data_IF_292272470440
#
_entry.id   IF_292272470440
#
_cell.length_a   1.000
_cell.length_b   1.000
_cell.length_c   1.000
_cell.angle_alpha   90.00
_cell.angle_beta   90.00
_cell.angle_gamma   90.00
#
_symmetry.space_group_name_H-M   'P 1'
#
loop_
_entity.id
_entity.type
_entity.pdbx_description
1 polymer ?
#
# COMPACT_ATOMS: atom_id res chain seq x y z
N UNK A 1 14.59 -15.02 14.13
CA UNK A 1 14.00 -13.69 13.32
C UNK A 1 12.33 -13.74 13.44
N UNK A 2 12.30 -12.66 14.08
CA UNK A 2 10.38 -12.79 14.59
C UNK A 2 9.23 -13.45 13.85
N UNK A 3 10.04 -12.59 12.30
CA UNK A 3 8.66 -13.11 10.76
C UNK A 3 9.54 -13.64 10.28
N UNK A 4 9.34 -15.02 9.81
CA UNK A 4 10.12 -16.33 9.00
C UNK A 4 9.09 -17.19 8.17
N UNK A 5 9.52 -18.09 7.25
CA UNK A 5 9.04 -18.85 7.28
C UNK A 5 9.74 -19.85 6.52
N UNK A 6 9.97 -21.13 6.96
CA UNK A 6 10.93 -21.87 6.31
C UNK A 6 10.76 -21.63 4.44
N UNK A 7 11.60 -22.05 3.37
CA UNK A 7 11.42 -22.34 2.60
C UNK A 7 10.21 -23.63 1.96
N UNK A 8 9.78 -22.74 1.21
CA UNK A 8 8.98 -23.63 0.63
C UNK A 8 8.40 -23.86 -0.96
N UNK A 9 8.46 -24.99 -1.63
CA UNK A 9 8.26 -24.92 -3.23
C UNK A 9 7.14 -24.55 -3.40
N UNK A 10 6.11 -24.46 -2.84
CA UNK A 10 4.61 -23.92 -3.81
C UNK A 10 4.21 -23.58 -2.13
N UNK A 11 3.52 -22.27 -2.93
CA UNK A 11 3.01 -21.40 -1.91
C UNK A 11 1.67 -21.70 -2.37
N UNK A 12 0.75 -22.21 -1.18
CA UNK A 12 -1.03 -22.15 -1.60
C UNK A 12 -1.54 -21.13 -0.79
N UNK A 13 -2.32 -20.42 -1.82
CA UNK A 13 -2.97 -19.33 -1.52
C UNK A 13 -4.27 -19.58 -1.14
N UNK A 14 -4.95 -18.89 -0.52
CA UNK A 14 -6.59 -18.72 -0.39
C UNK A 14 -6.62 -17.22 -0.59
N UNK A 15 -7.56 -16.54 -1.53
CA UNK A 15 -7.94 -14.83 -1.43
C UNK A 15 -9.26 -14.56 -1.13
N UNK A 16 -9.17 -13.64 -0.30
CA UNK A 16 -10.59 -13.19 0.40
C UNK A 16 -10.77 -11.35 -0.57
N UNK A 17 -11.65 -11.26 -1.21
CA UNK A 17 -12.41 -10.23 -2.11
C UNK A 17 -11.75 -10.51 -3.59
N UNK A 18 -12.40 -10.81 -4.21
CA UNK A 18 -12.61 -10.98 -5.60
C UNK A 18 -13.24 -10.17 -6.51
N UNK A 19 -12.70 -9.17 -6.11
CA UNK A 19 -13.79 -7.83 -7.14
C UNK A 19 -12.14 -7.50 -8.24
N UNK A 20 -12.41 -5.85 -8.71
CA UNK A 20 -11.11 -5.73 -8.98
C UNK A 20 -10.49 -5.62 -9.57
N UNK A 21 -9.70 -5.17 -7.92
CA UNK A 21 -8.13 -5.46 -7.81
C UNK A 21 -7.68 -7.17 -7.08
N UNK A 22 -8.59 -7.72 -6.55
CA UNK A 22 -8.49 -9.49 -6.01
C UNK A 22 -8.45 -10.09 -7.68
N UNK A 23 -9.16 -9.59 -8.21
CA UNK A 23 -9.16 -10.43 -9.45
C UNK A 23 -7.89 -10.41 -10.71
N UNK A 24 -7.65 -9.09 -10.52
CA UNK A 24 -5.66 -9.09 -11.00
C UNK A 24 -4.87 -9.07 -10.47
N UNK A 25 -4.84 -9.26 -8.98
CA UNK A 25 -4.05 -10.06 -7.77
C UNK A 25 -3.90 -11.43 -8.26
N UNK A 26 -5.10 -12.31 -8.57
CA UNK A 26 -5.12 -13.88 -8.96
C UNK A 26 -4.75 -13.85 -10.54
N UNK A 27 -4.78 -13.09 -11.27
CA UNK A 27 -4.44 -12.97 -12.80
C UNK A 27 -2.86 -12.93 -12.36
N UNK A 28 -2.34 -12.23 -11.84
CA UNK A 28 -0.53 -12.22 -11.58
C UNK A 28 -0.44 -13.56 -10.88
N UNK A 29 -0.70 -13.75 -9.46
CA UNK A 29 -0.43 -14.76 -9.13
C UNK A 29 -0.96 -16.54 -9.75
N UNK A 30 -1.33 -16.18 -10.92
CA UNK A 30 -1.38 -17.30 -11.76
C UNK A 30 -0.24 -17.33 -12.86
N UNK A 31 0.05 -16.91 -13.33
CA UNK A 31 1.72 -16.20 -13.80
C UNK A 31 3.10 -16.40 -13.10
N UNK A 32 2.72 -16.42 -11.91
CA UNK A 32 4.07 -16.84 -11.37
C UNK A 32 3.90 -18.13 -10.81
N UNK A 33 5.53 -18.33 -10.89
CA UNK A 33 6.07 -19.99 -10.36
C UNK A 33 5.94 -20.28 -9.03
N UNK A 34 5.46 -21.37 -9.00
CA UNK A 34 5.41 -22.06 -7.38
C UNK A 34 4.31 -21.69 -6.69
N UNK A 35 3.26 -21.41 -7.32
CA UNK A 35 1.75 -20.74 -6.69
C UNK A 35 0.38 -21.41 -6.69
N UNK A 36 0.00 -21.91 -6.05
CA UNK A 36 -1.57 -22.75 -6.15
C UNK A 36 -2.56 -22.10 -5.41
N UNK A 37 -3.40 -21.66 -6.35
CA UNK A 37 -4.51 -20.72 -5.87
C UNK A 37 -5.47 -22.22 -5.34
N UNK A 38 -5.64 -22.17 -4.38
CA UNK A 38 -6.82 -23.61 -3.40
C UNK A 38 -7.90 -22.91 -2.98
N UNK A 39 -8.30 -21.67 -2.52
CA UNK A 39 -9.54 -21.17 -1.84
C UNK A 39 -10.11 -19.64 -2.16
N UNK A 40 -10.61 -19.28 -2.51
CA UNK A 40 -11.51 -17.87 -3.26
C UNK A 40 -12.71 -17.97 -2.30
N UNK A 41 -12.69 -17.06 -1.83
CA UNK A 41 -14.11 -15.98 -0.66
C UNK A 41 -14.65 -14.76 -1.25
N UNK A 42 -15.69 -14.68 -1.23
CA UNK A 42 -16.23 -13.53 -1.66
C UNK A 42 -17.96 -13.36 -1.48
N UNK A 43 -18.34 -12.28 -0.73
CA UNK A 43 -19.79 -12.23 -0.62
C UNK A 43 -20.58 -12.31 -1.96
N UNK A 44 -20.39 -11.76 -2.70
CA UNK A 44 -21.13 -12.23 -4.28
C UNK A 44 -20.64 -13.72 -5.05
N UNK A 45 -21.58 -14.53 -4.90
CA UNK A 45 -20.85 -16.13 -5.48
C UNK A 45 -20.66 -16.00 -6.51
N UNK A 46 -21.14 -15.21 -8.01
CA UNK A 46 -20.99 -15.05 -9.17
C UNK A 46 -19.32 -14.64 -9.38
N UNK A 47 -18.95 -13.56 -8.55
CA UNK A 47 -17.55 -13.36 -8.39
C UNK A 47 -16.66 -14.89 -7.99
N UNK A 48 -16.74 -15.42 -7.46
CA UNK A 48 -16.18 -17.15 -6.95
C UNK A 48 -16.26 -17.64 -7.96
N UNK A 49 -17.32 -18.07 -8.57
CA UNK A 49 -17.42 -18.95 -9.76
C UNK A 49 -16.48 -18.53 -10.92
N UNK A 50 -16.71 -17.05 -10.79
CA UNK A 50 -15.63 -16.30 -12.12
C UNK A 50 -14.68 -16.78 -12.43
N UNK A 51 -14.09 -16.42 -10.69
CA UNK A 51 -12.26 -16.43 -10.54
C UNK A 51 -12.12 -18.18 -10.28
N UNK A 52 -12.94 -19.22 -10.02
CA UNK A 52 -12.64 -20.61 -10.09
C UNK A 52 -12.42 -21.19 -11.27
N UNK A 53 -13.16 -20.49 -12.37
CA UNK A 53 -13.17 -20.48 -13.80
C UNK A 53 -11.35 -20.12 -14.70
N UNK A 54 -11.55 -19.14 -14.21
CA UNK A 54 -9.82 -18.35 -14.56
C UNK A 54 -8.84 -19.56 -13.95
N UNK A 55 -8.97 -19.87 -12.55
CA UNK A 55 -7.81 -20.60 -12.04
C UNK A 55 -7.52 -21.97 -13.33
N UNK A 56 -9.08 -22.59 -13.31
CA UNK A 56 -9.06 -23.87 -14.01
C UNK A 56 -8.68 -23.47 -15.39
N UNK A 57 -8.80 -22.39 -16.29
CA UNK A 57 -8.48 -22.48 -17.71
C UNK A 57 -6.72 -22.13 -17.32
N UNK A 58 -6.42 -21.54 -16.40
CA UNK A 58 -4.84 -21.48 -16.44
C UNK A 58 -3.90 -22.82 -15.64
N UNK A 59 -4.47 -23.73 -15.90
CA UNK A 59 -4.09 -25.35 -16.05
C UNK A 59 -4.44 -25.45 -14.33
N UNK A 60 -4.96 -24.77 -13.43
CA UNK A 60 -4.66 -25.27 -11.70
C UNK A 60 -6.02 -26.39 -11.48
N UNK A 61 -6.09 -27.17 -10.49
CA UNK A 61 -7.27 -27.36 -10.16
C UNK A 61 -8.37 -26.81 -9.47
N UNK A 62 -9.64 -27.17 -10.12
CA UNK A 62 -10.50 -25.74 -9.25
C UNK A 62 -10.18 -25.72 -7.25
N UNK A 63 -10.32 -24.13 -7.23
CA UNK A 63 -10.13 -23.68 -5.84
C UNK A 63 -11.47 -24.33 -5.11
N UNK A 64 -11.35 -24.49 -3.91
CA UNK A 64 -12.77 -24.45 -2.93
C UNK A 64 -13.30 -22.67 -2.64
N UNK A 65 -14.71 -22.57 -3.59
CA UNK A 65 -15.27 -21.62 -2.94
C UNK A 65 -16.17 -21.31 -1.52
N UNK A 66 -16.29 -19.86 -1.11
CA UNK A 66 -16.66 -19.55 0.22
C UNK A 66 -17.77 -18.20 -0.22
N UNK A 67 -19.03 -18.37 -0.20
CA UNK A 67 -19.45 -17.27 -0.32
C UNK A 67 -20.98 -16.98 0.60
N UNK A 68 -21.11 -18.01 1.88
CA UNK A 68 -21.85 -17.74 3.13
C UNK A 68 -22.13 -16.21 3.71
N UNK A 69 -22.01 -15.55 3.05
CA UNK A 69 -21.71 -14.09 3.47
C UNK A 69 -20.61 -13.67 4.29
N UNK A 70 -20.35 -12.58 5.13
CA UNK A 70 -19.50 -11.53 5.11
C UNK A 70 -18.08 -12.32 6.29
N UNK A 71 -18.29 -13.59 6.66
CA UNK A 71 -17.37 -13.61 7.74
C UNK A 71 -17.21 -15.31 6.80
N UNK A 72 -17.53 -15.71 6.16
CA UNK A 72 -16.93 -17.22 5.68
C UNK A 72 -15.67 -17.29 5.35
N UNK A 73 -15.44 -16.08 5.27
CA UNK A 73 -13.37 -16.27 4.78
C UNK A 73 -12.59 -16.61 6.49
N UNK A 74 -13.72 -16.53 7.77
CA UNK A 74 -13.13 -17.19 8.87
C UNK A 74 -13.23 -19.10 8.87
N UNK A 75 -13.95 -19.33 8.19
CA UNK A 75 -14.42 -20.67 7.88
C UNK A 75 -13.10 -21.77 6.66
N UNK A 76 -12.90 -20.59 5.57
CA UNK A 76 -11.85 -20.68 4.89
C UNK A 76 -10.69 -20.88 5.65
N UNK A 77 -10.33 -20.10 6.38
CA UNK A 77 -8.90 -19.80 6.97
C UNK A 77 -8.79 -21.11 8.14
N UNK A 78 -10.27 -21.30 8.59
CA UNK A 78 -9.78 -22.83 9.78
C UNK A 78 -9.64 -24.22 8.79
N UNK A 79 -10.48 -24.28 7.47
CA UNK A 79 -10.33 -25.81 6.76
C UNK A 79 -9.72 -25.61 5.96
N UNK A 80 -9.27 -24.94 5.19
CA UNK A 80 -8.13 -25.35 4.21
C UNK A 80 -6.72 -25.22 4.42
N UNK A 81 -6.02 -25.90 4.19
CA UNK A 81 -4.78 -26.46 3.91
C UNK A 81 -4.02 -25.24 3.23
N UNK A 82 -3.78 -23.83 3.86
CA UNK A 82 -3.46 -22.87 2.89
C UNK A 82 -2.05 -22.25 3.92
N UNK A 83 -0.61 -21.34 2.90
CA UNK A 83 0.04 -20.90 3.49
C UNK A 83 0.23 -19.35 3.57
N UNK A 84 -0.84 -18.81 2.76
CA UNK A 84 -1.15 -17.01 2.20
C UNK A 84 -2.80 -17.23 2.36
N UNK A 85 -2.99 -15.99 3.15
CA UNK A 85 -4.62 -15.56 2.65
C UNK A 85 -3.67 -14.46 2.35
N UNK A 86 -4.56 -14.01 1.54
CA UNK A 86 -4.57 -12.43 0.92
C UNK A 86 -6.04 -12.10 0.38
N UNK A 87 -5.92 -10.77 0.89
CA UNK A 87 -7.08 -9.98 0.97
C UNK A 87 -7.05 -8.75 0.17
N UNK A 88 -8.19 -8.46 -0.61
CA UNK A 88 -8.18 -7.13 -1.62
C UNK A 88 -10.01 -6.92 -1.33
N UNK A 89 -10.28 -6.91 -0.50
CA UNK A 89 -11.83 -6.46 0.36
C UNK A 89 -11.90 -4.92 0.39
N UNK A 90 -13.12 -4.52 0.77
CA UNK A 90 -12.86 -3.23 1.46
C UNK A 90 -12.44 -3.05 2.83
N UNK A 91 -11.60 -1.79 2.96
CA UNK A 91 -10.45 -1.54 3.97
C UNK A 91 -10.97 -1.87 5.30
N UNK A 92 -12.62 -2.24 5.46
CA UNK A 92 -12.89 -2.45 7.15
C UNK A 92 -12.69 -4.37 7.00
N UNK A 93 -12.50 -4.29 5.92
CA UNK A 93 -12.58 -5.99 6.30
C UNK A 93 -10.69 -6.88 6.18
N UNK A 94 -10.09 -5.65 5.94
CA UNK A 94 -8.46 -6.16 5.71
C UNK A 94 -7.70 -6.71 7.32
N UNK A 95 -8.14 -6.24 8.50
CA UNK A 95 -7.58 -6.48 9.43
C UNK A 95 -8.28 -7.93 9.68
N UNK A 96 -9.73 -8.15 10.01
CA UNK A 96 -10.49 -9.35 9.98
C UNK A 96 -9.85 -10.25 9.48
N UNK A 97 -9.48 -10.34 8.15
CA UNK A 97 -9.42 -10.97 7.29
C UNK A 97 -7.79 -11.40 7.69
N UNK A 98 -6.77 -10.60 7.58
CA UNK A 98 -5.18 -10.78 8.03
C UNK A 98 -5.10 -11.75 9.57
N UNK A 99 -6.18 -11.00 10.73
CA UNK A 99 -5.74 -11.61 11.93
C UNK A 99 -6.58 -13.17 11.64
N UNK A 100 -7.62 -13.60 11.29
CA UNK A 100 -8.05 -14.75 11.15
C UNK A 100 -7.33 -15.88 10.37
N UNK A 101 -6.17 -15.04 9.51
CA UNK A 101 -5.43 -15.81 9.08
C UNK A 101 -4.02 -16.02 9.59
N UNK A 102 -3.70 -15.19 10.20
CA UNK A 102 -2.35 -15.63 11.28
C UNK A 102 -3.12 -16.58 12.63
N UNK A 103 -4.25 -16.61 12.97
CA UNK A 103 -4.34 -17.31 14.30
C UNK A 103 -4.51 -18.67 13.66
N UNK A 104 -4.78 -19.18 12.45
CA UNK A 104 -5.05 -20.12 11.77
C UNK A 104 -3.87 -20.84 11.10
N UNK A 105 -2.82 -20.14 11.64
CA UNK A 105 -1.34 -20.42 11.37
C UNK A 105 -0.86 -20.48 10.07
N UNK A 106 -1.50 -19.28 8.87
CA UNK A 106 -1.22 -18.96 7.74
C UNK A 106 -0.67 -17.76 7.83
N UNK A 107 0.48 -17.01 6.69
CA UNK A 107 0.76 -15.19 6.48
C UNK A 107 -0.34 -14.79 5.56
N UNK A 108 -0.53 -13.32 6.09
CA UNK A 108 -1.47 -12.93 5.50
C UNK A 108 -0.86 -11.65 4.45
N UNK A 109 -1.41 -11.26 3.73
CA UNK A 109 -1.34 -10.14 2.40
C UNK A 109 -2.47 -9.29 2.73
N UNK A 110 -2.52 -7.82 2.48
CA UNK A 110 -3.56 -7.52 2.38
C UNK A 110 -3.46 -6.01 1.59
N UNK A 111 -4.22 -5.62 0.89
CA UNK A 111 -4.48 -4.51 -0.08
C UNK A 111 -4.50 -3.12 1.40
N UNK A 112 -4.11 -2.21 0.28
CA UNK A 112 -3.69 -0.87 1.21
C UNK A 112 -5.40 0.11 1.39
N UNK A 113 -5.17 0.89 2.44
CA UNK A 113 -4.61 0.54 3.66
C UNK A 113 -4.55 -0.44 4.45
N UNK A 114 -3.53 -0.76 5.60
CA UNK A 114 -3.61 -2.09 6.04
C UNK A 114 -4.69 -2.49 7.01
N UNK A 115 -4.81 -1.13 7.53
CA UNK A 115 -5.88 -0.55 8.60
C UNK A 115 -6.25 0.81 8.64
N UNK A 116 -7.23 0.85 9.23
CA UNK A 116 -7.73 2.33 9.60
C UNK A 116 -7.97 3.11 10.53
N UNK A 117 -7.42 2.69 11.80
CA UNK A 117 -7.46 3.02 13.21
C UNK A 117 -6.07 2.32 13.48
N UNK A 118 -6.05 3.28 14.76
CA UNK A 118 -4.20 3.17 15.37
C UNK A 118 -5.14 1.59 16.22
N UNK A 119 -6.02 1.22 16.38
CA UNK A 119 -6.39 -0.06 17.39
C UNK A 119 -5.94 -1.23 16.34
N UNK A 120 -6.78 -1.19 15.27
CA UNK A 120 -6.31 -2.26 14.30
C UNK A 120 -4.73 -2.37 13.51
N UNK A 121 -3.82 -1.32 13.66
CA UNK A 121 -3.00 -1.57 13.84
C UNK A 121 -2.35 -2.06 14.88
N UNK A 122 -2.25 -2.01 15.87
CA UNK A 122 -1.92 -2.93 16.81
C UNK A 122 -2.29 -4.07 16.78
N UNK A 123 -3.41 -4.58 15.92
CA UNK A 123 -3.72 -5.70 16.33
C UNK A 123 -3.05 -6.63 15.29
N UNK A 124 -2.69 -6.20 14.08
CA UNK A 124 -2.20 -6.58 13.34
C UNK A 124 -1.19 -6.74 13.63
N UNK A 125 0.07 -5.85 14.54
CA UNK A 125 1.24 -5.97 15.06
C UNK A 125 1.44 -7.49 15.87
N UNK A 126 0.36 -7.00 16.91
CA UNK A 126 0.28 -8.14 18.05
C UNK A 126 -0.29 -9.90 17.79
N UNK A 127 -0.65 -9.90 16.67
CA UNK A 127 -1.05 -11.12 16.41
C UNK A 127 0.35 -11.82 15.34
N UNK A 128 0.71 -10.76 14.40
CA UNK A 128 1.54 -11.25 13.39
C UNK A 128 2.60 -11.55 14.42
N UNK A 129 2.90 -10.95 15.58
CA UNK A 129 4.23 -11.45 16.53
C UNK A 129 3.76 -12.48 17.48
N UNK A 130 2.54 -12.86 17.96
CA UNK A 130 2.02 -13.78 18.48
C UNK A 130 2.10 -15.11 17.61
N UNK A 131 2.03 -15.40 16.45
CA UNK A 131 1.87 -16.16 15.99
C UNK A 131 2.74 -16.06 14.97
N UNK A 132 3.97 -15.86 15.17
CA UNK A 132 5.37 -15.53 14.17
C UNK A 132 4.74 -15.65 12.43
N UNK A 133 4.33 -14.58 12.17
CA UNK A 133 4.06 -14.69 10.67
C UNK A 133 3.49 -13.40 9.92
N UNK A 134 4.28 -13.37 8.83
CA UNK A 134 4.50 -12.59 7.70
C UNK A 134 3.04 -11.96 7.80
N UNK A 135 2.98 -10.81 8.36
CA UNK A 135 1.71 -9.85 7.57
C UNK A 135 2.28 -8.58 6.60
N UNK A 136 1.98 -8.80 5.46
CA UNK A 136 2.43 -7.43 4.00
C UNK A 136 1.17 -6.90 3.80
N UNK A 137 1.85 -5.82 3.83
CA UNK A 137 0.76 -4.66 3.34
C UNK A 137 1.32 -4.51 1.83
N UNK A 138 0.58 -4.60 0.60
CA UNK A 138 0.44 -4.72 -0.72
C UNK A 138 0.60 -3.28 -1.31
N UNK A 139 1.75 -2.61 -0.79
CA UNK A 139 2.09 -1.26 -1.35
C UNK A 139 2.42 -1.32 -2.93
N UNK A 140 2.00 -1.67 -3.42
CA UNK A 140 2.42 -1.54 -5.00
C UNK A 140 3.37 -0.82 -5.49
N UNK A 141 3.02 0.79 -5.43
CA UNK A 141 3.83 2.25 -5.55
C UNK A 141 5.39 1.95 -5.00
N UNK A 142 5.27 0.98 -4.21
CA UNK A 142 7.33 1.05 -3.64
C UNK A 142 7.92 0.09 -4.67
N UNK A 143 7.20 -0.84 -5.52
CA UNK A 143 7.39 -1.90 -6.69
C UNK A 143 7.30 -0.49 -8.51
N UNK A 144 7.17 0.63 -8.29
CA UNK A 144 6.95 1.47 -10.07
C UNK A 144 8.23 1.67 -9.96
N UNK A 145 8.54 1.80 -11.74
CA UNK A 145 9.82 1.84 -11.57
C UNK A 145 10.75 3.12 -11.39
N UNK A 146 9.89 4.75 -11.17
CA UNK A 146 10.70 5.60 -10.85
C UNK A 146 10.63 5.48 -9.48
N UNK A 147 9.85 4.87 -8.32
CA UNK A 147 10.12 5.04 -7.06
C UNK A 147 11.31 3.47 -6.84
N UNK A 148 11.42 2.83 -7.59
CA UNK A 148 12.58 1.93 -7.27
C UNK A 148 13.93 2.33 -7.76
N UNK A 149 13.94 3.22 -8.84
CA UNK A 149 14.84 3.47 -9.55
C UNK A 149 15.52 4.73 -8.38
N UNK A 150 14.54 5.77 -7.56
CA UNK A 150 14.84 6.93 -7.03
C UNK A 150 15.52 6.07 -5.41
N UNK A 151 14.90 4.66 -4.75
CA UNK A 151 15.19 3.98 -4.02
C UNK A 151 16.89 3.27 -4.30
N UNK A 152 16.99 3.56 -5.14
CA UNK A 152 18.40 2.57 -5.65
C UNK A 152 19.67 3.76 -5.50
N UNK A 153 19.15 4.99 -6.29
CA UNK A 153 20.07 6.15 -5.92
C UNK A 153 20.48 6.53 -4.64
N UNK A 154 19.17 6.75 -3.69
CA UNK A 154 19.06 6.86 -2.46
C UNK A 154 20.02 6.08 -1.44
N UNK A 155 20.04 4.78 -1.89
CA UNK A 155 20.79 3.65 -1.30
C UNK A 155 22.49 3.78 -1.83
N UNK A 156 22.39 3.68 -2.92
CA UNK A 156 23.92 4.35 -3.30
C UNK A 156 24.28 5.89 -2.81
N UNK A 157 23.91 6.28 -2.03
CA UNK A 157 24.59 7.84 -1.26
C UNK A 157 24.65 9.14 -2.45
N UNK A 158 23.67 8.90 -3.62
CA UNK A 158 24.17 9.68 -4.79
C UNK A 158 23.84 11.04 -4.65
N UNK A 159 22.38 11.45 -3.09
CA UNK A 159 21.93 12.16 -2.66
C UNK A 159 22.46 12.59 -1.65
N UNK A 160 23.46 12.08 -0.87
CA UNK A 160 23.67 12.04 0.45
C UNK A 160 23.00 11.76 1.55
N UNK A 161 23.08 12.58 3.06
CA UNK A 161 22.33 12.19 3.92
C UNK A 161 20.83 12.84 3.55
N UNK A 162 19.64 11.80 3.66
CA UNK A 162 18.38 12.76 3.09
C UNK A 162 17.69 13.56 4.27
N UNK A 163 17.14 14.44 4.47
CA UNK A 163 16.76 15.52 5.09
C UNK A 163 15.16 15.76 4.70
N UNK A 164 14.79 15.26 3.48
CA UNK A 164 13.36 15.89 3.61
C UNK A 164 12.57 14.91 2.25
N UNK A 165 11.12 14.71 1.98
CA UNK A 165 10.91 14.36 1.52
C UNK A 165 8.79 14.83 1.37
N UNK A 166 8.62 14.89 -0.34
CA UNK A 166 7.23 15.17 -0.52
C UNK A 166 6.56 14.45 -1.28
N UNK A 167 5.22 13.62 -0.91
CA UNK A 167 4.87 12.44 -1.49
C UNK A 167 3.11 12.74 -1.05
N UNK A 168 1.85 11.83 -1.50
CA UNK A 168 0.88 12.56 -1.57
C UNK A 168 0.03 11.28 -2.64
N UNK A 169 -1.57 11.31 -2.53
CA UNK A 169 -2.59 10.32 -3.26
C UNK A 169 -3.18 11.58 -3.85
N UNK A 170 -3.06 11.87 -4.66
CA UNK A 170 -3.37 13.09 -5.85
C UNK A 170 -4.05 12.79 -6.87
N UNK A 171 -5.45 12.16 -6.56
CA UNK A 171 -6.25 11.54 -7.70
C UNK A 171 -8.16 11.72 -7.77
N UNK A 172 -8.57 12.19 -9.13
CA UNK A 172 -9.69 12.31 -8.75
C UNK A 172 -10.13 11.73 -8.69
N UNK A 173 -10.83 10.71 -7.75
CA UNK A 173 -12.00 9.93 -7.35
C UNK A 173 -13.25 10.31 -7.13
N UNK A 174 -13.77 11.08 -7.67
CA UNK A 174 -15.52 11.15 -7.67
C UNK A 174 -15.77 10.66 -8.15
N UNK A 175 -15.79 10.37 -9.53
CA UNK A 175 -17.07 9.40 -10.67
C UNK A 175 -17.05 7.76 -9.84
N UNK A 176 -15.74 7.84 -8.94
CA UNK A 176 -15.38 6.15 -8.50
C UNK A 176 -16.53 5.97 -7.19
N UNK A 177 -16.24 6.99 -6.52
CA UNK A 177 -16.91 7.29 -4.78
C UNK A 177 -18.60 7.33 -5.82
N UNK A 178 -19.17 7.98 -6.42
CA UNK A 178 -20.29 7.74 -6.89
C UNK A 178 -20.46 6.69 -7.79
N UNK A 179 -19.85 6.10 -7.88
CA UNK A 179 -20.14 4.71 -8.98
C UNK A 179 -20.95 3.39 -8.18
N UNK A 180 -22.00 2.95 -9.10
CA UNK A 180 -22.49 2.05 -8.47
C UNK A 180 -22.14 0.41 -7.99
N UNK A 181 -21.41 0.50 -7.94
CA UNK A 181 -20.43 -0.98 -7.97
C UNK A 181 -18.62 -0.75 -7.44
N UNK A 182 -18.12 -1.70 -7.47
CA UNK A 182 -16.74 -2.00 -6.62
C UNK A 182 -16.80 -0.94 -5.82
N UNK A 183 -15.81 0.08 -5.76
CA UNK A 183 -15.46 0.93 -4.76
C UNK A 183 -16.28 2.06 -4.18
N UNK A 184 -17.41 2.55 -5.22
CA UNK A 184 -18.22 2.76 -5.05
C UNK A 184 -19.25 2.67 -3.83
N UNK A 185 -19.93 1.17 -3.79
CA UNK A 185 -20.18 0.75 -2.72
C UNK A 185 -19.97 1.00 -1.12
N UNK A 186 -19.14 1.25 -0.93
CA UNK A 186 -18.46 1.44 0.11
C UNK A 186 -17.41 2.90 0.72
N UNK A 187 -16.29 3.34 -0.25
CA UNK A 187 -15.38 3.99 0.03
C UNK A 187 -15.99 5.63 0.13
N UNK A 188 -17.04 5.69 -0.86
CA UNK A 188 -17.75 7.54 -0.24
C UNK A 188 -18.29 7.57 1.27
N UNK A 189 -18.36 6.46 1.82
CA UNK A 189 -19.00 6.48 3.39
C UNK A 189 -17.45 7.08 4.47
N UNK A 190 -16.73 7.00 3.88
CA UNK A 190 -15.76 7.17 4.59
C UNK A 190 -15.44 9.16 4.60
N UNK A 191 -15.84 9.04 3.27
CA UNK A 191 -16.24 10.75 3.32
C UNK A 191 -17.17 11.83 3.66
N UNK A 192 -17.92 11.10 4.26
CA UNK A 192 -19.33 10.76 4.64
C UNK A 192 -18.95 11.14 6.59
N UNK A 193 -17.76 10.34 6.73
CA UNK A 193 -17.61 10.37 8.38
C UNK A 193 -15.99 10.61 8.86
N UNK A 194 -15.59 10.68 8.19
CA UNK A 194 -13.99 10.98 8.26
C UNK A 194 -13.42 12.38 7.54
N UNK A 195 -12.53 12.80 8.58
CA UNK A 195 -11.76 14.13 7.90
C UNK A 195 -10.02 14.17 8.10
N UNK A 196 -9.10 13.39 7.15
CA UNK A 196 -8.08 13.56 7.31
C UNK A 196 -7.37 13.02 6.36
N UNK A 197 -6.18 12.25 6.45
CA UNK A 197 -5.28 11.84 5.10
C UNK A 197 -5.90 10.28 5.15
N UNK A 198 -6.78 9.84 4.21
CA UNK A 198 -7.77 8.72 4.81
C UNK A 198 -6.89 7.56 3.44
N UNK A 199 -5.98 8.04 2.63
CA UNK A 199 -4.88 7.17 1.78
C UNK A 199 -3.29 7.12 1.61
N UNK A 200 -2.95 7.44 2.83
CA UNK A 200 -2.07 8.05 2.60
C UNK A 200 -0.23 6.77 2.44
N UNK A 201 -0.47 5.58 2.15
CA UNK A 201 0.62 4.62 1.71
C UNK A 201 1.01 4.97 0.32
N UNK A 202 0.28 5.02 -0.41
CA UNK A 202 0.87 5.13 -2.03
C UNK A 202 2.01 6.27 -2.19
N UNK A 203 1.59 7.58 -1.31
CA UNK A 203 2.49 8.38 -1.46
C UNK A 203 4.17 8.18 -0.60
N UNK A 204 3.15 7.21 0.90
CA UNK A 204 3.99 7.51 1.59
C UNK A 204 5.14 6.34 1.67
N UNK A 205 4.63 5.35 1.58
CA UNK A 205 5.22 4.09 1.74
C UNK A 205 7.36 4.28 0.53
N UNK A 206 6.73 4.24 -0.40
CA UNK A 206 8.38 4.87 -0.97
C UNK A 206 8.96 5.72 -0.57
N UNK A 207 8.28 7.05 0.13
CA UNK A 207 9.66 7.91 1.16
C UNK A 207 9.99 7.64 2.12
N UNK A 208 8.76 6.66 2.95
CA UNK A 208 9.32 6.04 4.36
C UNK A 208 10.55 4.69 3.61
N UNK A 209 10.58 4.07 2.35
CA UNK A 209 11.42 3.22 2.22
C UNK A 209 13.20 4.04 2.07
N UNK A 210 12.78 5.61 1.45
CA UNK A 210 14.14 6.29 1.12
C UNK A 210 14.59 6.53 2.60
N UNK A 211 13.99 6.93 3.28
CA UNK A 211 14.41 7.02 4.63
C UNK A 211 14.76 6.02 5.85
N UNK A 212 14.83 4.97 5.16
CA UNK A 212 14.46 3.99 6.32
C UNK A 212 14.19 3.46 7.59
N UNK A 213 12.58 4.41 7.01
CA UNK A 213 11.62 4.28 8.28
C UNK A 213 11.17 2.64 8.84
N UNK A 214 11.76 1.99 10.28
CA UNK A 214 11.21 1.12 10.99
C UNK A 214 12.91 0.08 10.81
N UNK A 215 13.86 0.76 10.26
CA UNK A 215 15.39 0.60 9.77
C UNK A 215 16.18 1.43 10.34
N UNK A 216 16.25 1.87 11.23
CA UNK A 216 17.11 2.58 11.64
C UNK A 216 16.79 4.29 11.89
N UNK A 217 15.34 4.72 11.45
CA UNK A 217 14.76 5.54 11.52
C UNK A 217 13.21 5.46 12.12
N UNK A 218 12.11 6.49 12.35
CA UNK A 218 10.89 5.71 12.83
C UNK A 218 10.08 7.44 12.61
N UNK A 219 8.87 7.59 12.76
CA UNK A 219 7.77 8.53 12.64
C UNK A 219 8.05 8.91 14.11
N UNK A 220 7.94 10.00 14.91
CA UNK A 220 7.99 10.66 15.80
C UNK A 220 6.96 11.29 15.93
N UNK A 221 6.32 12.53 15.26
CA UNK A 221 4.87 12.89 15.35
C UNK A 221 4.35 13.17 14.09
N UNK A 222 3.40 13.84 13.95
CA UNK A 222 2.60 14.49 12.48
C UNK A 222 2.10 15.42 12.87
N UNK A 223 1.70 16.64 12.35
CA UNK A 223 0.79 18.04 12.36
C UNK A 223 -0.09 17.51 10.76
N UNK A 224 -1.37 18.12 11.31
CA UNK A 224 -2.23 18.06 10.14
C UNK A 224 -3.47 18.87 9.70
N UNK A 225 -4.08 19.65 8.79
CA UNK A 225 -4.55 20.46 8.12
C UNK A 225 -5.51 20.02 7.17
N UNK A 226 -7.06 20.19 7.07
CA UNK A 226 -7.60 19.86 6.00
C UNK A 226 -8.39 21.13 5.57
N UNK A 227 -8.49 21.16 4.13
CA UNK A 227 -9.20 22.09 3.67
C UNK A 227 -11.00 22.18 4.02
N UNK A 228 -11.66 23.05 3.28
CA UNK A 228 -12.98 22.90 3.45
C UNK A 228 -13.80 21.48 2.24
N UNK A 229 -14.50 21.26 2.63
CA UNK A 229 -14.93 20.09 1.67
C UNK A 229 -16.20 20.35 0.74
N UNK A 230 -15.94 20.41 -0.48
CA UNK A 230 -16.87 21.06 -1.42
C UNK A 230 -16.75 20.43 -2.76
N UNK A 231 -15.86 19.40 -3.30
CA UNK A 231 -15.65 19.06 -4.35
C UNK A 231 -16.27 17.93 -4.33
N UNK A 232 -17.08 17.14 -3.91
CA UNK A 232 -18.11 15.71 -3.48
C UNK A 232 -19.42 16.65 -3.82
N UNK A 233 -20.37 17.67 -2.93
CA UNK A 233 -21.01 18.42 -3.16
C UNK A 233 -21.26 18.98 -4.51
N UNK A 234 -20.19 19.47 -5.35
CA UNK A 234 -20.47 19.36 -6.53
C UNK A 234 -20.61 18.98 -7.47
N UNK A 235 -20.11 17.41 -7.39
CA UNK A 235 -19.94 16.20 -8.10
C UNK A 235 -21.49 15.92 -7.93
N UNK A 236 -22.31 15.54 -6.90
CA UNK A 236 -23.43 14.72 -6.74
C UNK A 236 -24.78 15.74 -7.19
N UNK A 237 -24.66 16.94 -7.58
CA UNK A 237 -25.09 17.94 -8.54
C UNK A 237 -25.61 17.59 -9.73
N UNK A 238 -24.59 16.46 -10.52
CA UNK A 238 -24.47 16.02 -11.28
C UNK A 238 -25.37 14.73 -11.93
N UNK A 239 -25.47 14.07 -10.71
CA UNK A 239 -26.48 12.66 -10.53
C UNK A 239 -28.16 12.96 -10.71
N UNK A 240 -29.03 12.10 -11.05
CA UNK A 240 -30.05 12.17 -11.50
C UNK A 240 -30.98 12.92 -10.34
N UNK A 241 -31.68 14.27 -10.39
CA UNK A 241 -32.90 14.44 -9.66
C UNK A 241 -33.32 13.31 -7.99
N UNK A 242 -33.77 12.34 -8.45
CA UNK A 242 -34.25 11.64 -7.69
C UNK A 242 -33.15 10.70 -6.78
N UNK A 243 -32.04 10.89 -7.25
CA UNK A 243 -30.67 10.16 -6.45
C UNK A 243 -30.75 10.11 -5.24
N UNK A 244 -30.68 9.63 -3.93
CA UNK A 244 -30.75 9.98 -3.20
C UNK A 244 -29.27 10.61 -2.18
N UNK A 245 -27.97 10.14 -2.84
CA UNK A 245 -27.14 10.59 -2.34
C UNK A 245 -26.86 12.37 -2.82
N UNK A 246 -27.87 12.70 -3.82
CA UNK A 246 -27.82 14.49 -3.74
C UNK A 246 -27.91 15.03 -2.49
N UNK A 247 -28.10 14.16 -1.46
CA UNK A 247 -28.68 14.84 0.18
C UNK A 247 -27.24 14.58 0.85
N UNK A 248 -26.43 13.91 0.33
CA UNK A 248 -25.76 13.84 1.45
C UNK A 248 -24.50 14.41 1.81
N UNK A 249 -24.17 14.50 2.92
CA UNK A 249 -22.91 15.79 3.49
C UNK A 249 -21.94 15.28 4.01
N UNK A 250 -20.54 15.39 3.57
CA UNK A 250 -19.46 14.90 3.68
C UNK A 250 -18.81 16.00 4.26
N UNK A 251 -17.79 15.31 5.18
CA UNK A 251 -16.93 16.12 6.08
C UNK A 251 -15.28 16.20 5.78
N UNK A 252 -15.13 14.95 4.47
CA UNK A 252 -13.71 14.89 4.40
C UNK A 252 -13.09 16.09 3.29
N UNK A 253 -12.36 17.45 4.28
CA UNK A 253 -11.81 18.40 3.42
C UNK A 253 -11.20 17.75 2.26
N UNK A 254 -11.34 18.85 1.02
CA UNK A 254 -10.86 18.45 -0.59
C UNK A 254 -9.48 17.93 -0.67
N UNK A 255 -8.41 18.85 0.45
CA UNK A 255 -7.28 18.68 0.44
C UNK A 255 -6.53 18.58 1.92
N UNK A 256 -6.19 17.45 2.56
CA UNK A 256 -5.45 17.41 3.78
C UNK A 256 -3.55 17.37 3.66
N UNK A 257 -3.51 18.38 4.09
CA UNK A 257 -1.71 18.27 4.07
C UNK A 257 -1.22 17.86 5.81
N UNK A 258 -0.23 17.15 5.87
CA UNK A 258 0.29 16.58 6.72
C UNK A 258 1.65 16.88 6.95
N UNK A 259 2.25 17.11 7.73
CA UNK A 259 3.90 16.70 8.42
C UNK A 259 4.69 16.64 9.35
N UNK A 260 5.25 15.46 8.90
CA UNK A 260 5.89 14.28 10.05
C UNK A 260 7.46 14.48 9.72
N UNK A 261 7.40 14.44 11.37
CA UNK A 261 8.70 14.51 11.71
C UNK A 261 9.20 13.14 12.20
N UNK A 262 11.03 13.01 11.49
CA UNK A 262 11.20 11.71 12.71
C UNK A 262 12.07 11.82 13.68
N UNK A 263 12.73 10.89 14.17
CA UNK A 263 13.67 10.43 15.03
C UNK A 263 14.97 11.43 14.61
N UNK A 264 15.30 11.06 13.39
CA UNK A 264 16.21 11.42 13.23
C UNK A 264 16.55 12.53 12.34
N UNK A 265 15.43 13.37 12.70
CA UNK A 265 14.83 15.06 12.21
C UNK A 265 14.86 15.23 10.83
N UNK A 266 14.30 13.63 10.13
CA UNK A 266 13.84 13.92 8.75
C UNK A 266 12.47 14.83 8.53
N UNK A 267 11.80 15.35 7.73
CA UNK A 267 10.54 15.87 7.75
C UNK A 267 9.82 15.22 6.54
N UNK A 268 8.61 14.84 6.71
CA UNK A 268 8.21 14.73 5.27
C UNK A 268 6.59 15.20 5.59
N UNK A 269 6.36 15.83 3.81
CA UNK A 269 5.03 16.31 3.99
C UNK A 269 4.35 15.74 3.22
N UNK A 270 2.91 15.39 3.20
CA UNK A 270 2.27 14.43 2.81
C UNK A 270 0.68 15.40 2.24
N UNK A 271 0.26 14.58 1.02
CA UNK A 271 -0.77 15.58 0.52
C UNK A 271 -1.85 14.05 0.04
N UNK A 272 -3.06 14.56 0.52
CA UNK A 272 -4.20 13.90 0.04
C UNK A 272 -5.34 14.42 -0.29
N UNK A 273 -5.64 14.35 -1.96
CA UNK A 273 -6.36 15.24 -2.55
C UNK A 273 -7.24 14.11 -3.34
N UNK A 274 -8.45 13.63 -3.60
CA UNK A 274 -9.31 12.15 -3.89
C UNK A 274 -10.50 13.53 -4.46
N UNK A 275 -11.06 14.61 -3.77
CA UNK A 275 -12.09 15.09 -4.27
C UNK A 275 -12.30 16.09 -5.19
N UNK A 276 -11.34 16.65 -5.83
CA UNK A 276 -11.20 17.35 -6.83
C UNK A 276 -10.99 17.05 -8.22
N UNK A 277 -11.15 17.95 -9.35
CA UNK A 277 -10.74 17.42 -10.66
C UNK A 277 -9.09 18.03 -10.39
N UNK A 278 -8.42 16.87 -11.15
CA UNK A 278 -6.78 16.71 -11.37
C UNK A 278 -6.34 15.70 -11.94
N UNK A 279 -4.95 15.42 -12.50
CA UNK A 279 -4.42 14.90 -13.05
C UNK A 279 -3.89 13.76 -11.82
N UNK A 280 -3.58 12.58 -12.11
CA UNK A 280 -2.84 12.11 -10.94
C UNK A 280 -1.63 12.55 -10.39
N UNK A 281 -1.02 12.21 -9.41
CA UNK A 281 -0.27 12.59 -8.92
C UNK A 281 0.36 11.68 -7.60
N UNK A 282 1.84 10.89 -7.17
CA UNK A 282 1.98 10.97 -5.89
C UNK A 282 3.21 11.74 -5.33
N UNK A 283 3.11 12.94 -6.12
CA UNK A 283 4.31 13.61 -5.65
C UNK A 283 5.74 13.27 -5.96
N UNK A 284 5.95 12.32 -4.83
CA UNK A 284 7.43 11.44 -4.74
C UNK A 284 8.51 11.85 -5.20
N UNK A 285 8.94 12.82 -3.95
CA UNK A 285 10.30 13.45 -3.97
C UNK A 285 11.05 13.27 -2.53
N UNK A 286 12.67 13.12 -3.01
CA UNK A 286 13.16 12.65 -2.21
C UNK A 286 14.74 13.87 -1.87
N UNK A 287 14.84 14.39 -1.22
CA UNK A 287 15.89 15.55 -1.11
C UNK A 287 16.85 14.85 0.01
N UNK A 288 17.98 15.39 -0.30
CA UNK A 288 19.77 15.25 0.57
C UNK A 288 20.69 16.50 0.67
N UNK A 289 21.33 15.94 0.85
CA UNK A 289 22.51 16.98 0.98
C UNK A 289 23.47 17.28 -0.15
N UNK A 290 23.11 16.43 -1.15
CA UNK A 290 23.71 16.16 -2.29
C UNK A 290 22.54 16.40 -3.68
N UNK A 291 21.43 16.69 -3.25
CA UNK A 291 20.58 16.53 -4.60
C UNK A 291 19.12 16.25 -4.40
N UNK A 292 18.50 16.04 -5.70
CA UNK A 292 16.77 16.27 -5.17
C UNK A 292 16.08 15.14 -6.51
N UNK A 293 15.50 14.30 -6.25
CA UNK A 293 14.51 13.77 -7.36
C UNK A 293 13.09 13.81 -7.14
N UNK A 294 12.06 14.45 -8.13
CA UNK A 294 11.22 14.47 -7.88
C UNK A 294 10.35 14.06 -9.20
N UNK A 295 9.26 13.12 -8.97
CA UNK A 295 8.57 12.72 -10.48
C UNK A 295 7.32 13.83 -10.63
N UNK A 296 6.60 13.70 -11.51
CA UNK A 296 5.27 14.21 -12.12
C UNK A 296 6.20 15.54 -12.86
N UNK A 297 6.50 15.80 -13.78
CA UNK A 297 7.77 14.22 -14.39
C UNK A 297 8.84 14.06 -13.85
N UNK A 298 9.62 12.85 -13.77
CA UNK A 298 10.33 11.93 -13.48
C UNK A 298 11.62 13.25 -13.97
N UNK A 299 12.57 13.90 -12.82
CA UNK A 299 13.28 14.71 -12.83
C UNK A 299 14.66 14.85 -11.65
N UNK A 300 15.73 14.90 -11.53
CA UNK A 300 17.33 15.52 -11.05
C UNK A 300 17.57 16.00 -10.86
N UNK A 301 18.22 16.35 -10.16
CA UNK A 301 19.07 17.36 -9.73
C UNK A 301 20.34 17.06 -8.95
N UNK A 302 21.42 17.03 -9.44
CA UNK A 302 22.75 15.91 -8.15
C UNK A 302 23.76 16.96 -8.33
N UNK A 303 24.31 18.15 -6.71
CA UNK A 303 25.68 18.97 -7.30
C UNK A 303 27.03 18.28 -8.10
N UNK A 304 27.38 19.29 -8.37
CA UNK A 304 28.71 18.41 -9.36
C UNK A 304 28.29 17.66 -10.30
N UNK A 305 27.15 16.99 -11.11
CA UNK A 305 26.86 16.42 -11.73
C UNK A 305 25.59 16.86 -12.73
N UNK A 306 25.09 17.74 -12.19
CA UNK A 306 23.46 18.68 -12.85
C UNK A 306 24.48 19.76 -13.24
N UNK A 307 23.29 20.77 -14.63
CA UNK A 307 24.17 21.93 -15.07
C UNK A 307 23.81 22.76 -13.63
N UNK A 308 24.19 24.23 -13.83
CA UNK A 308 23.82 24.36 -12.58
C UNK A 308 22.30 25.41 -12.48
N UNK A 309 21.71 25.10 -11.08
CA UNK A 309 20.09 25.02 -10.92
C UNK A 309 19.04 24.60 -12.00
N UNK A 310 19.32 23.26 -12.27
CA UNK A 310 19.11 23.31 -13.80
C UNK A 310 18.61 21.55 -13.59
N UNK A 311 16.94 21.19 -13.57
CA UNK A 311 16.77 19.53 -13.50
C UNK A 311 17.10 19.00 -14.46
N UNK A 312 17.47 17.97 -14.64
CA UNK A 312 17.33 16.98 -15.29
C UNK A 312 16.49 16.00 -15.57
N UNK A 313 16.32 15.14 -17.06
CA UNK A 313 15.35 14.28 -17.11
C UNK A 313 15.99 12.70 -16.11
N UNK A 314 15.06 12.61 -15.06
CA UNK A 314 15.69 11.42 -14.17
C UNK A 314 16.07 10.29 -15.97
N UNK A 315 15.63 9.80 -16.60
CA UNK A 315 16.10 9.31 -17.35
C UNK A 315 17.00 8.64 -18.30
N UNK A 316 17.91 10.12 -18.10
CA UNK A 316 19.79 10.28 -18.36
C UNK A 316 20.15 9.25 -17.32
N UNK A 317 19.76 9.23 -16.27
CA UNK A 317 21.05 8.29 -15.10
C UNK A 317 20.01 6.89 -15.38
N UNK A 318 19.07 6.39 -16.03
CA UNK A 318 18.79 4.86 -16.12
C UNK A 318 19.73 3.85 -16.48
N UNK A 319 20.97 4.21 -17.45
CA UNK A 319 21.37 3.28 -17.32
C UNK A 319 22.21 2.68 -16.72
N UNK A 320 22.98 3.33 -15.91
CA UNK A 320 23.40 3.73 -14.37
C UNK A 320 22.73 2.99 -13.24
N UNK A 321 21.79 3.81 -13.10
CA UNK A 321 21.01 3.67 -11.89
C UNK A 321 19.78 3.06 -11.86
N UNK A 322 18.94 2.59 -12.95
CA UNK A 322 18.46 1.60 -13.26
C UNK A 322 17.77 0.41 -12.03
N UNK A 323 16.92 0.13 -11.49
CA UNK A 323 17.22 -0.77 -10.00
C UNK A 323 16.81 -2.13 -10.61
N UNK A 324 17.80 -2.98 -10.12
CA UNK A 324 17.74 -4.08 -10.69
C UNK A 324 16.56 -5.36 -11.01
N UNK A 325 16.09 -5.11 -9.43
CA UNK A 325 14.82 -5.76 -10.05
C UNK A 325 13.93 -5.40 -10.94
N UNK A 326 13.73 -3.98 -11.30
CA UNK A 326 13.59 -3.39 -12.51
C UNK A 326 13.98 -4.18 -13.80
N UNK A 327 15.17 -4.05 -13.78
CA UNK A 327 15.89 -4.64 -15.18
C UNK A 327 15.69 -5.97 -15.52
N UNK A 328 15.30 -7.04 -14.12
CA UNK A 328 14.81 -8.33 -13.98
C UNK A 328 13.65 -8.83 -14.50
N UNK A 329 12.76 -7.28 -14.13
CA UNK A 329 11.46 -8.02 -13.88
C UNK A 329 10.24 -7.24 -14.95
N UNK A 330 10.52 -6.13 -15.84
CA UNK A 330 10.47 -5.59 -16.82
C UNK A 330 9.16 -6.29 -17.91
N UNK A 331 9.88 -7.11 -18.41
CA UNK A 331 9.30 -8.19 -18.97
C UNK A 331 8.30 -8.86 -18.77
N UNK A 332 8.28 -9.77 -17.68
CA UNK A 332 7.38 -10.65 -17.24
C UNK A 332 6.17 -9.76 -16.62
N UNK A 333 6.37 -8.24 -16.31
CA UNK A 333 5.43 -7.37 -16.04
C UNK A 333 4.17 -6.90 -17.19
N UNK A 334 5.01 -6.92 -17.85
CA UNK A 334 4.24 -6.86 -19.10
C UNK A 334 2.42 -6.67 -19.48
N UNK A 335 1.87 -5.78 -19.46
CA UNK A 335 0.60 -6.13 -19.45
C UNK A 335 -0.11 -6.32 -18.49
N UNK A 336 0.47 -6.09 -17.15
CA UNK A 336 -0.56 -6.30 -15.75
C UNK A 336 -0.91 -4.93 -15.80
N UNK A 337 -1.34 -5.11 -14.33
CA UNK A 337 -2.30 -4.07 -13.84
C UNK A 337 -1.01 -2.53 -13.72
N UNK A 338 -1.08 -1.18 -13.51
CA UNK A 338 -0.31 -0.19 -13.15
C UNK A 338 0.78 -0.09 -13.85
N UNK A 339 0.88 -0.47 -14.86
CA UNK A 339 2.10 -0.27 -15.51
C UNK A 339 3.07 -1.46 -14.66
N UNK A 340 2.73 -2.82 -14.21
CA UNK A 340 3.37 -4.01 -13.91
C UNK A 340 4.10 -3.79 -12.47
N UNK A 341 3.50 -2.68 -12.08
CA UNK A 341 3.96 -2.85 -9.74
C UNK A 341 3.17 -4.04 -9.55
N UNK A 342 2.10 -4.15 -9.56
CA UNK A 342 1.41 -4.84 -8.71
C UNK A 342 1.83 -6.26 -9.67
N UNK A 343 2.34 -6.65 -10.50
CA UNK A 343 3.12 -8.02 -10.60
C UNK A 343 4.09 -8.18 -9.45
N UNK A 344 4.99 -7.41 -9.74
CA UNK A 344 6.14 -7.11 -9.41
C UNK A 344 5.84 -7.14 -7.60
N UNK A 345 5.12 -6.35 -7.19
CA UNK A 345 5.14 -7.24 -5.69
C UNK A 345 4.57 -8.21 -5.38
N UNK A 346 3.62 -8.38 -6.53
CA UNK A 346 2.92 -10.32 -6.04
C UNK A 346 3.89 -11.19 -6.15
N UNK A 347 4.84 -11.36 -7.61
CA UNK A 347 6.24 -11.81 -7.34
C UNK A 347 6.83 -11.98 -6.48
N UNK A 348 7.68 -10.51 -5.97
CA UNK A 348 8.54 -10.65 -4.92
C UNK A 348 7.92 -11.27 -2.79
N UNK A 349 6.39 -11.07 -3.16
CA UNK A 349 5.95 -11.40 -2.17
C UNK A 349 6.48 -13.31 -2.06
N UNK A 350 5.59 -13.70 -3.25
CA UNK A 350 5.64 -15.38 -3.39
C UNK A 350 7.40 -16.04 -3.44
N UNK A 351 8.51 -14.76 -3.89
CA UNK A 351 9.90 -15.22 -3.94
C UNK A 351 10.61 -15.63 -2.54
N UNK A 352 9.93 -14.46 -1.88
CA UNK A 352 10.42 -14.37 -0.16
C UNK A 352 10.22 -15.04 0.39
N UNK A 353 8.57 -16.00 0.24
CA UNK A 353 7.58 -17.04 1.31
C UNK A 353 8.78 -18.66 0.47
N UNK A 354 8.51 -18.55 -1.24
CA UNK A 354 9.21 -19.43 -1.41
C UNK A 354 10.82 -19.74 -1.04
N UNK A 355 11.46 -18.92 -0.79
CA UNK A 355 13.24 -18.92 -0.58
C UNK A 355 12.77 -18.59 1.00
N UNK A 356 12.58 -18.38 1.95
CA UNK A 356 12.18 -17.96 3.10
C UNK A 356 13.27 -17.34 3.76
N UNK A 357 12.67 -15.85 2.90
CA UNK A 357 13.51 -14.47 2.98
C UNK A 357 12.46 -13.65 3.74
N UNK A 358 13.09 -12.63 4.90
CA UNK A 358 12.24 -11.64 4.84
C UNK A 358 11.60 -10.87 4.06
N UNK A 359 10.29 -10.55 4.09
CA UNK A 359 9.47 -9.77 3.24
C UNK A 359 10.12 -8.36 2.75
N UNK A 360 9.71 -7.51 1.66
CA UNK A 360 10.30 -6.34 1.49
C UNK A 360 9.73 -4.90 2.33
N UNK A 361 8.45 -5.58 2.53
CA UNK A 361 7.41 -4.78 3.60
C UNK A 361 7.32 -6.09 4.99
N UNK A 362 6.98 -5.80 6.06
CA UNK A 362 6.38 -6.24 7.02
C UNK A 362 5.33 -5.53 7.89
N UNK A 363 4.71 -6.19 8.88
CA UNK A 363 3.51 -5.62 9.62
C UNK A 363 3.65 -4.26 10.08
N UNK A 364 5.45 -4.00 10.70
CA UNK A 364 5.28 -2.52 10.91
C UNK A 364 5.54 -1.41 10.47
N UNK A 365 5.89 -2.20 8.89
CA UNK A 365 5.31 -0.71 7.84
C UNK A 365 3.44 -0.62 7.50
N UNK A 366 3.58 -1.90 7.79
CA UNK A 366 1.88 -2.14 7.47
C UNK A 366 1.42 -1.08 8.61
N UNK A 367 1.51 -1.39 10.16
CA UNK A 367 1.27 -0.49 10.57
C UNK A 367 1.18 1.31 10.69
N UNK A 368 2.93 1.33 10.56
CA UNK A 368 2.99 2.90 10.49
C UNK A 368 2.93 3.65 9.75
N UNK A 369 2.91 3.22 8.36
CA UNK A 369 2.23 3.94 7.44
C UNK A 369 0.96 4.10 7.51
N UNK A 370 -0.02 2.99 7.56
CA UNK A 370 -1.59 3.33 7.85
C UNK A 370 -1.76 4.15 9.14
N UNK A 371 -1.48 4.32 10.35
CA UNK A 371 -1.74 5.03 11.00
C UNK A 371 -1.83 6.41 10.97
N UNK A 372 -1.03 6.65 10.12
CA UNK A 372 -1.62 8.05 9.17
C UNK A 372 -2.49 8.79 9.17
N UNK A 373 -3.50 7.56 9.00
CA UNK A 373 -5.08 7.86 8.62
C UNK A 373 -5.88 8.55 9.86
N UNK A 374 -5.69 7.81 10.84
CA UNK A 374 -6.48 8.62 12.67
C UNK A 374 -5.34 9.43 13.26
N UNK A 375 -4.08 9.01 13.09
CA UNK A 375 -3.53 10.94 13.63
C UNK A 375 -3.53 12.01 12.76
N UNK A 376 -3.72 12.22 11.70
CA UNK A 376 -4.13 13.02 10.72
C UNK A 376 -5.54 13.94 11.09
N UNK A 377 -6.92 12.56 11.56
CA UNK A 377 -8.38 12.63 12.12
C UNK A 377 -7.87 13.69 13.20
N UNK A 378 -7.05 12.98 14.26
CA UNK A 378 -7.18 13.47 15.44
C UNK A 378 -6.40 14.95 15.35
N UNK A 379 -5.22 15.40 14.63
CA UNK A 379 -4.56 16.43 14.62
C UNK A 379 -5.60 17.46 13.70
N UNK A 380 -6.28 17.12 12.82
CA UNK A 380 -7.23 18.18 12.20
C UNK A 380 -8.41 18.59 13.10
N UNK A 381 -9.21 17.74 14.14
CA UNK A 381 -9.95 17.68 15.05
C UNK A 381 -9.29 18.68 16.31
N UNK A 382 -7.96 18.40 16.34
CA UNK A 382 -7.45 19.45 17.27
C UNK A 382 -6.89 20.38 16.60
N UNK A 383 -7.17 21.14 15.55
CA UNK A 383 -6.79 22.56 14.73
C UNK A 383 -5.28 22.63 14.31
N UNK A 384 -4.56 21.19 14.48
CA UNK A 384 -3.45 21.05 14.24
C UNK A 384 -2.31 20.59 14.84
N UNK A 385 -3.07 20.32 16.31
CA UNK A 385 -2.13 19.91 17.35
C UNK A 385 -1.06 18.34 16.98
N UNK A 386 -0.04 18.84 17.47
CA UNK A 386 0.91 17.51 17.11
C UNK A 386 0.47 16.03 17.24
N UNK A 387 0.55 14.90 17.12
CA UNK A 387 0.75 13.14 17.20
C UNK A 387 1.03 12.38 16.93
N UNK A 388 1.44 12.18 18.08
CA UNK A 388 2.59 11.00 18.51
C UNK A 388 2.20 9.55 17.69
N UNK A 389 3.06 9.09 17.16
CA UNK A 389 2.84 8.10 16.22
C UNK A 389 3.53 6.63 17.46
N UNK A 390 2.79 5.97 17.47
CA UNK A 390 3.53 4.52 18.60
C UNK A 390 3.98 3.81 17.68
N UNK A 391 5.12 3.63 18.58
CA UNK A 391 6.10 2.80 18.31
C UNK A 391 5.84 1.83 17.93
N UNK A 392 5.39 1.27 17.04
CA UNK A 392 5.17 -0.60 16.70
C UNK A 392 6.02 -1.48 16.76
N UNK A 393 7.48 -1.06 16.50
CA UNK A 393 8.82 -1.96 16.99
C UNK A 393 8.66 -2.30 18.31
N UNK A 394 8.63 -0.84 18.79
CA UNK A 394 8.70 -1.78 20.87
C UNK A 394 10.46 -1.47 20.88
N UNK A 395 10.84 -0.12 20.04
CA UNK A 395 12.17 0.05 19.92
C UNK A 395 12.79 -0.30 19.10
N UNK A 396 13.07 -1.80 17.94
CA UNK A 396 13.46 -2.59 17.50
C UNK A 396 14.10 -1.84 16.31
N UNK A 397 13.35 -1.08 15.77
CA UNK A 397 13.73 -0.17 14.22
C UNK A 397 15.41 -0.08 14.56
N UNK A 398 15.51 0.26 15.71
CA UNK A 398 17.45 1.05 16.25
C UNK A 398 18.18 -0.32 15.43
N UNK A 399 17.53 -1.96 15.47
CA UNK A 399 18.34 -2.43 15.65
C UNK A 399 17.80 -3.25 13.63
N UNK A 400 16.85 -2.64 13.25
CA UNK A 400 16.31 -3.95 12.04
C UNK A 400 17.79 -3.44 10.99
N UNK A 401 18.12 -4.32 10.15
CA UNK A 401 19.13 -4.29 9.38
C UNK A 401 18.10 -3.13 7.76
N UNK A 402 18.68 -2.40 7.28
CA UNK A 402 17.92 -1.49 6.32
C UNK A 402 17.22 -2.73 5.45
N UNK A 403 16.21 -2.20 4.27
CA UNK A 403 15.23 -2.91 3.47
C UNK A 403 15.94 -3.89 2.58
N UNK A 404 15.79 -5.13 2.66
CA UNK A 404 16.72 -6.02 1.95
C UNK A 404 15.95 -6.20 0.39
N UNK A 405 15.58 -5.12 -0.56
CA UNK A 405 14.99 -6.23 -1.81
C UNK A 405 16.20 -6.56 -2.83
N UNK A 406 16.27 -7.91 -3.03
CA UNK A 406 17.35 -8.87 -3.21
C UNK A 406 18.51 -7.98 -4.05
N UNK A 407 17.72 -7.17 -5.40
CA UNK A 407 18.55 -7.17 -6.23
C UNK A 407 18.70 -5.33 -6.05
N UNK A 408 18.84 -4.76 -5.20
CA UNK A 408 19.29 -3.22 -5.19
C UNK A 408 20.25 -3.26 -3.92
#
# INVERSE_FOLDING_TARGET
ELFSAPPMETVRVGFVGVGGMGTNHVRNLLRIEGVQLKAVCDIVPEKVERVKKMVVAAGQPEPKGYSNGELDFKRMCETEDLDLVYTATPWEWHVPVCVSAMENGKHAATEVPAAVTLEECWQLVETAEKYKKHCVMMENCCYNRTELMMLHIVRKGLLGEIIHGECGYCHDLRGVKFSKDGEGLWRRAHSIKRNGNLYPTHGLGPVAQYMNINRGDQFEYLVSVSSKSRGLQEYQKTLPENDPRRNEKYVLGDVNLSIIKTFNGCTIYIVHDTNLPRPYSRINMVQGTKGIIMDYPPRIFVEGLSGKEEFEPLEKYAEQWEHPLWKAMQDSAKGAGHGGMDFIEDFRLIECLRKGLPTDMNVYDAASWSAVSELSERSVAQRGAPQDFPDFTRGRWKEYPPLGIIYG
#
